data_IF_241867191859
#
_entry.id   IF_241867191859
#
_cell.length_a   1.000
_cell.length_b   1.000
_cell.length_c   1.000
_cell.angle_alpha   90.00
_cell.angle_beta   90.00
_cell.angle_gamma   90.00
#
_symmetry.space_group_name_H-M   'P 1'
#
loop_
_entity.id
_entity.type
_entity.pdbx_description
1 polymer ?
#
# COMPACT_ATOMS: atom_id res chain seq x y z
N UNK A 1 -29.04 72.85 14.63
CA UNK A 1 -29.61 72.57 15.59
C UNK A 1 -29.51 70.91 16.21
N UNK A 2 -28.59 70.45 16.75
CA UNK A 2 -28.23 69.67 18.22
C UNK A 2 -28.92 68.40 18.16
N UNK A 3 -28.23 67.09 18.25
CA UNK A 3 -27.26 66.76 19.13
C UNK A 3 -26.90 65.40 18.66
N UNK A 4 -25.37 65.05 18.64
CA UNK A 4 -24.89 63.68 18.84
C UNK A 4 -24.48 63.67 19.88
N UNK A 5 -25.17 62.61 20.23
CA UNK A 5 -24.78 61.84 21.73
C UNK A 5 -23.76 60.35 22.10
N UNK A 6 -23.18 60.99 22.37
CA UNK A 6 -22.24 59.60 23.80
C UNK A 6 -21.36 58.40 22.79
N UNK A 7 -20.24 58.89 23.49
CA UNK A 7 -19.12 57.80 23.00
C UNK A 7 -19.18 57.16 24.53
N UNK A 8 -19.14 55.86 24.56
CA UNK A 8 -18.95 54.50 25.46
C UNK A 8 -17.48 53.98 25.66
N UNK A 9 -17.27 54.41 26.60
CA UNK A 9 -15.58 54.07 26.96
C UNK A 9 -15.94 52.75 27.84
N UNK A 10 -15.58 51.51 26.89
CA UNK A 10 -15.69 49.98 27.49
C UNK A 10 -13.99 49.89 28.21
N UNK A 11 -14.07 49.93 29.71
CA UNK A 11 -12.62 49.58 30.06
C UNK A 11 -12.76 47.55 30.24
N UNK A 12 -11.51 47.26 29.58
CA UNK A 12 -10.96 45.89 29.57
C UNK A 12 -10.36 45.77 30.47
N UNK A 13 -10.99 44.88 31.31
CA UNK A 13 -10.85 44.52 32.60
C UNK A 13 -9.91 43.25 32.30
N UNK A 14 -8.64 42.94 32.44
CA UNK A 14 -7.47 41.57 32.28
C UNK A 14 -7.92 40.71 33.19
N UNK A 15 -8.40 39.85 33.29
CA UNK A 15 -8.70 38.53 33.38
C UNK A 15 -7.04 37.70 33.64
N UNK A 16 -6.14 38.36 34.35
CA UNK A 16 -4.88 37.21 34.41
C UNK A 16 -5.62 35.53 34.82
N UNK A 17 -5.48 34.82 34.27
CA UNK A 17 -5.56 33.25 34.47
C UNK A 17 -4.39 33.16 35.43
N UNK A 18 -4.55 32.84 36.49
CA UNK A 18 -3.49 32.16 37.24
C UNK A 18 -3.10 30.81 37.35
N UNK A 19 -2.60 30.08 36.61
CA UNK A 19 -2.17 28.50 36.13
C UNK A 19 -1.88 28.22 37.55
N UNK A 20 -1.89 27.49 38.45
CA UNK A 20 -1.90 26.88 39.71
C UNK A 20 -1.49 25.75 39.66
N UNK A 21 -0.29 25.27 40.31
CA UNK A 21 0.19 23.98 39.64
C UNK A 21 -0.20 23.12 40.43
N UNK A 22 -0.90 21.61 39.55
CA UNK A 22 -1.46 20.63 40.19
C UNK A 22 -0.20 19.81 40.97
N UNK A 23 -0.51 19.61 42.48
CA UNK A 23 0.57 18.83 42.86
C UNK A 23 0.07 17.33 42.78
N UNK A 24 0.76 16.91 42.13
CA UNK A 24 0.59 14.97 41.69
C UNK A 24 0.42 14.92 43.32
N UNK A 25 -0.85 13.59 42.75
CA UNK A 25 -1.34 12.75 43.79
C UNK A 25 0.11 11.75 44.12
N UNK A 26 0.66 11.80 46.01
CA UNK A 26 1.27 11.15 45.85
C UNK A 26 1.20 9.38 45.97
N UNK A 27 1.50 8.67 44.38
CA UNK A 27 1.04 7.23 44.60
C UNK A 27 1.37 6.76 45.59
N UNK A 28 0.44 6.45 46.43
CA UNK A 28 0.40 4.92 47.70
C UNK A 28 1.27 4.22 46.50
N UNK A 29 1.99 3.40 46.49
CA UNK A 29 2.36 2.28 45.85
C UNK A 29 1.65 1.22 46.77
N UNK A 30 0.26 0.75 46.56
CA UNK A 30 0.22 -0.70 47.09
C UNK A 30 0.71 -1.45 46.34
N UNK A 31 1.53 -2.33 46.77
CA UNK A 31 2.01 -3.38 46.63
C UNK A 31 0.84 -4.46 46.33
N UNK A 32 0.21 -4.70 45.27
CA UNK A 32 -0.38 -5.71 44.49
C UNK A 32 0.27 -7.33 45.07
N UNK A 33 -0.36 -7.86 45.71
CA UNK A 33 0.36 -8.91 45.85
C UNK A 33 0.18 -10.19 44.69
N UNK A 34 1.20 -10.76 44.21
CA UNK A 34 1.35 -11.35 43.23
C UNK A 34 0.16 -12.44 42.64
N UNK A 35 -0.36 -12.28 44.10
CA UNK A 35 -1.73 -13.08 43.55
C UNK A 35 -2.97 -12.49 42.93
N UNK A 36 -2.96 -11.36 43.32
CA UNK A 36 -4.28 -10.08 42.94
C UNK A 36 -4.06 -9.97 41.48
N UNK A 37 -2.93 -10.01 40.45
CA UNK A 37 -2.64 -9.69 39.34
C UNK A 37 -4.55 -10.52 38.53
N UNK A 38 -4.89 -9.64 37.61
CA UNK A 38 -6.03 -10.16 36.67
C UNK A 38 -5.10 -11.08 35.74
N UNK A 39 -5.26 -12.11 35.62
CA UNK A 39 -4.46 -13.04 34.44
C UNK A 39 -5.33 -12.40 33.07
N UNK A 40 -4.24 -11.88 32.61
CA UNK A 40 -4.37 -11.65 30.75
C UNK A 40 -5.15 -12.65 30.10
N UNK A 41 -6.32 -12.90 30.14
CA UNK A 41 -6.73 -13.78 29.51
C UNK A 41 -5.96 -14.22 28.08
N UNK A 42 -5.23 -15.15 27.54
CA UNK A 42 -4.48 -15.48 26.79
C UNK A 42 -5.65 -15.57 25.18
N UNK A 43 -5.57 -14.75 24.43
CA UNK A 43 -6.90 -14.83 23.72
C UNK A 43 -6.79 -16.41 22.90
N UNK A 44 -8.03 -17.21 23.54
CA UNK A 44 -7.78 -18.38 22.76
C UNK A 44 -7.57 -18.08 21.18
N UNK A 45 -6.90 -19.34 20.86
CA UNK A 45 -6.84 -19.16 19.71
C UNK A 45 -8.03 -19.18 18.85
N UNK A 46 -8.19 -18.23 17.80
CA UNK A 46 -9.29 -18.33 17.10
C UNK A 46 -9.73 -19.13 16.17
N UNK A 47 -10.86 -20.08 16.54
CA UNK A 47 -11.23 -20.91 16.04
C UNK A 47 -10.88 -20.54 14.21
N UNK A 48 -10.63 -21.71 13.16
CA UNK A 48 -10.39 -21.06 11.77
C UNK A 48 -11.92 -20.93 10.93
N UNK A 49 -11.91 -19.24 10.93
CA UNK A 49 -12.86 -19.11 10.70
C UNK A 49 -13.36 -19.81 9.06
N UNK A 50 -14.97 -19.50 8.99
CA UNK A 50 -15.49 -20.34 7.86
C UNK A 50 -14.57 -19.62 6.35
N UNK A 51 -14.28 -20.47 5.47
CA UNK A 51 -13.69 -19.82 4.40
C UNK A 51 -15.48 -18.88 3.69
N UNK A 52 -15.00 -17.48 3.04
CA UNK A 52 -16.05 -16.95 3.01
C UNK A 52 -16.46 -17.26 1.42
N UNK A 53 -18.04 -17.39 1.14
CA UNK A 53 -18.74 -17.97 -0.10
C UNK A 53 -18.28 -17.13 -0.89
N UNK A 54 -18.74 -17.61 -2.24
CA UNK A 54 -18.25 -16.48 -3.30
C UNK A 54 -19.76 -15.96 -3.65
N UNK A 55 -20.22 -14.46 -3.60
CA UNK A 55 -21.09 -13.29 -3.53
C UNK A 55 -21.30 -13.32 -5.49
N UNK A 56 -21.64 -13.82 -6.10
CA UNK A 56 -22.10 -13.23 -7.44
C UNK A 56 -23.05 -12.12 -7.76
N UNK A 57 -22.42 -11.30 -8.62
CA UNK A 57 -23.18 -9.86 -9.08
C UNK A 57 -24.34 -10.29 -9.82
N UNK A 58 -25.19 -9.73 -9.58
CA UNK A 58 -27.14 -9.80 -9.99
C UNK A 58 -26.07 -9.53 -11.50
N UNK A 59 -26.98 -10.62 -12.06
CA UNK A 59 -27.25 -11.03 -13.36
C UNK A 59 -25.85 -11.70 -14.18
N UNK A 60 -24.98 -12.28 -12.78
CA UNK A 60 -24.22 -13.03 -13.41
C UNK A 60 -24.20 -14.28 -12.46
N UNK A 61 -24.82 -15.67 -13.70
CA UNK A 61 -24.70 -16.56 -13.67
C UNK A 61 -23.59 -17.37 -13.18
N UNK A 62 -23.64 -18.17 -12.20
CA UNK A 62 -22.36 -19.27 -11.98
C UNK A 62 -22.57 -20.22 -13.00
N UNK A 63 -22.66 -20.50 -14.29
CA UNK A 63 -22.47 -21.56 -15.26
C UNK A 63 -21.23 -22.83 -14.85
N UNK A 64 -21.53 -23.90 -14.64
CA UNK A 64 -20.19 -25.04 -14.49
C UNK A 64 -19.27 -24.51 -14.71
N UNK A 65 -18.87 -23.77 -16.20
CA UNK A 65 -17.60 -23.76 -16.37
C UNK A 65 -16.93 -22.55 -15.59
N UNK A 66 -17.61 -21.13 -15.48
CA UNK A 66 -17.16 -20.41 -14.37
C UNK A 66 -16.81 -20.75 -13.01
N UNK A 67 -17.75 -21.66 -12.62
CA UNK A 67 -17.05 -22.01 -11.22
C UNK A 67 -16.12 -23.05 -10.91
N UNK A 68 -16.04 -23.71 -12.18
CA UNK A 68 -14.25 -24.54 -12.33
C UNK A 68 -13.37 -23.85 -12.63
N UNK A 69 -13.70 -22.43 -13.44
CA UNK A 69 -12.17 -21.69 -13.03
C UNK A 69 -12.55 -20.65 -12.33
N UNK A 70 -13.31 -20.27 -11.04
CA UNK A 70 -12.68 -20.16 -10.07
C UNK A 70 -12.39 -20.98 -8.62
N UNK A 71 -13.03 -22.23 -8.98
CA UNK A 71 -12.38 -23.25 -8.57
C UNK A 71 -11.15 -23.34 -8.48
N UNK A 72 -10.12 -23.34 -9.51
CA UNK A 72 -8.94 -23.42 -10.38
C UNK A 72 -7.79 -22.36 -9.50
N UNK A 73 -9.16 -20.93 -9.22
CA UNK A 73 -7.99 -19.67 -8.46
C UNK A 73 -7.94 -20.10 -6.96
N UNK A 74 -8.88 -20.68 -6.53
CA UNK A 74 -8.50 -20.78 -5.03
C UNK A 74 -8.50 -22.22 -4.63
N UNK A 75 -7.69 -22.93 -5.59
CA UNK A 75 -7.37 -24.41 -5.17
C UNK A 75 -6.33 -24.45 -4.44
N UNK A 76 -6.51 -25.04 -2.97
CA UNK A 76 -5.10 -25.18 -1.98
C UNK A 76 -3.90 -25.38 -2.91
N UNK A 77 -3.08 -24.87 -2.58
CA UNK A 77 -2.04 -25.38 -3.17
C UNK A 77 -1.64 -24.32 -4.52
N UNK A 78 -2.19 -24.83 -5.65
CA UNK A 78 -1.85 -23.87 -7.02
C UNK A 78 -3.07 -22.99 -7.07
N UNK A 79 -3.85 -22.69 -6.48
CA UNK A 79 -4.51 -21.21 -6.51
C UNK A 79 -4.00 -20.38 -5.24
N UNK A 80 -3.24 -19.11 -5.72
CA UNK A 80 -3.03 -18.68 -5.44
C UNK A 80 -4.28 -16.82 -4.93
N UNK A 81 -5.23 -17.15 -5.47
CA UNK A 81 -5.91 -16.35 -4.83
C UNK A 81 -7.22 -16.38 -3.75
N UNK A 82 -7.77 -15.68 -3.32
CA UNK A 82 -8.62 -15.54 -2.06
C UNK A 82 -9.77 -14.92 -2.20
N UNK A 83 -10.84 -15.63 -1.80
CA UNK A 83 -11.80 -14.25 -1.42
C UNK A 83 -11.80 -13.22 -0.72
N UNK A 84 -12.35 -12.42 -0.87
CA UNK A 84 -12.53 -11.16 0.13
C UNK A 84 -13.31 -11.47 0.89
N UNK A 85 -13.20 -10.83 2.14
CA UNK A 85 -13.96 -11.26 2.89
C UNK A 85 -15.23 -11.30 3.07
N UNK A 86 -15.83 -10.42 2.42
CA UNK A 86 -17.05 -10.26 1.70
C UNK A 86 -17.56 -11.31 0.80
N UNK A 87 -17.06 -11.72 0.24
CA UNK A 87 -17.37 -12.83 -0.97
C UNK A 87 -17.35 -12.63 -1.88
N UNK A 88 -17.08 -11.05 -2.57
CA UNK A 88 -17.63 -10.01 -3.48
C UNK A 88 -16.52 -9.79 -4.62
N UNK A 89 -15.46 -10.47 -4.18
CA UNK A 89 -14.37 -10.05 -4.73
C UNK A 89 -13.28 -11.09 -4.74
N UNK A 90 -11.97 -11.14 -5.66
CA UNK A 90 -10.71 -11.72 -5.55
C UNK A 90 -9.52 -11.21 -5.39
N UNK A 91 -8.58 -11.38 -4.41
CA UNK A 91 -7.60 -10.63 -4.09
C UNK A 91 -6.29 -11.39 -4.11
N UNK A 92 -5.00 -10.85 -4.75
CA UNK A 92 -3.63 -11.53 -4.60
C UNK A 92 -2.37 -10.74 -4.12
N UNK A 93 -1.59 -11.12 -3.43
CA UNK A 93 -0.34 -10.25 -3.55
C UNK A 93 1.02 -10.56 -4.70
N UNK A 94 1.00 -10.54 -5.32
CA UNK A 94 2.63 -10.56 -6.14
C UNK A 94 3.53 -9.99 -5.96
N UNK A 95 4.61 -11.17 -5.87
CA UNK A 95 5.84 -10.18 -5.33
C UNK A 95 6.92 -10.61 -6.69
N UNK A 96 7.25 -9.30 -7.32
CA UNK A 96 8.57 -9.38 -8.18
C UNK A 96 9.87 -9.24 -7.73
N UNK A 97 11.27 -9.31 -8.56
CA UNK A 97 12.38 -9.34 -8.25
C UNK A 97 12.94 -8.06 -8.23
N UNK A 98 12.29 -6.97 -8.67
CA UNK A 98 12.51 -5.46 -8.64
C UNK A 98 11.38 -5.04 -9.30
N UNK A 99 11.44 -3.09 -8.64
CA UNK A 99 10.32 -2.14 -9.69
C UNK A 99 9.66 -2.16 -10.77
N UNK A 100 10.89 -2.69 -11.52
CA UNK A 100 10.93 -2.70 -13.10
C UNK A 100 9.54 -3.70 -13.22
N UNK A 101 9.99 -4.89 -13.29
CA UNK A 101 9.54 -6.15 -13.42
C UNK A 101 7.96 -6.24 -12.90
N UNK A 102 7.72 -5.26 -11.58
CA UNK A 102 6.53 -5.15 -11.28
C UNK A 102 5.86 -4.14 -11.55
N UNK A 103 6.46 -3.40 -12.19
CA UNK A 103 5.71 -1.99 -13.34
C UNK A 103 5.18 -2.66 -14.32
N UNK A 104 6.41 -3.56 -15.43
CA UNK A 104 6.31 -3.93 -16.89
C UNK A 104 4.81 -4.94 -16.09
N UNK A 105 4.67 -5.83 -15.33
CA UNK A 105 3.23 -6.96 -15.07
C UNK A 105 2.03 -5.37 -15.01
N UNK A 106 2.12 -4.50 -13.95
CA UNK A 106 1.28 -3.71 -13.85
C UNK A 106 0.88 -2.82 -15.16
N UNK A 107 1.47 -2.46 -16.51
CA UNK A 107 1.28 -2.01 -17.57
C UNK A 107 0.77 -2.99 -18.25
N UNK A 108 0.73 -4.43 -18.32
CA UNK A 108 0.50 -5.40 -19.04
C UNK A 108 -1.34 -5.65 -18.92
N UNK A 109 -1.63 -5.63 -17.54
CA UNK A 109 -2.62 -5.80 -17.08
C UNK A 109 -3.62 -4.23 -17.20
N UNK A 110 -2.81 -3.39 -17.07
CA UNK A 110 -3.69 -1.94 -17.76
C UNK A 110 -4.06 -1.75 -18.62
N UNK A 111 -3.34 -2.57 -19.99
CA UNK A 111 -3.65 -2.91 -21.53
C UNK A 111 -4.92 -3.37 -21.55
N UNK A 112 -5.02 -4.64 -20.32
CA UNK A 112 -5.72 -5.64 -20.66
C UNK A 112 -7.19 -4.88 -20.20
N UNK A 113 -7.01 -4.45 -19.13
CA UNK A 113 -8.37 -3.70 -18.56
C UNK A 113 -9.11 -2.57 -19.01
N UNK A 114 -8.54 -2.15 -20.46
CA UNK A 114 -9.25 -0.96 -21.26
C UNK A 114 -9.47 -1.82 -22.31
N UNK A 115 -9.10 -2.89 -22.90
CA UNK A 115 -10.20 -3.74 -23.81
C UNK A 115 -11.19 -4.63 -23.19
N UNK A 116 -10.92 -4.69 -21.87
CA UNK A 116 -12.10 -5.33 -20.72
C UNK A 116 -13.37 -4.62 -20.66
N UNK A 117 -13.11 -3.30 -20.79
CA UNK A 117 -13.42 -1.68 -19.65
C UNK A 117 -13.73 -2.74 -17.71
N UNK A 118 -13.05 -3.01 -17.34
CA UNK A 118 -12.70 -3.55 -16.41
C UNK A 118 -11.43 -3.26 -15.19
N UNK A 119 -11.63 -2.70 -14.31
CA UNK A 119 -10.45 -1.92 -13.58
C UNK A 119 -10.44 -2.52 -12.38
N UNK A 120 -9.14 -2.86 -11.92
CA UNK A 120 -8.76 -3.59 -10.32
C UNK A 120 -8.51 -2.13 -9.52
N UNK A 121 -8.76 -2.83 -7.75
CA UNK A 121 -8.41 -1.97 -7.34
C UNK A 121 -7.33 -2.42 -6.94
N UNK A 122 -6.04 -1.65 -6.88
CA UNK A 122 -4.31 -2.61 -6.46
C UNK A 122 -3.54 -1.21 -5.71
N UNK A 123 -2.92 -1.91 -5.13
CA UNK A 123 -1.43 -0.89 -4.46
C UNK A 123 -0.30 -1.90 -4.69
N UNK A 124 1.11 -0.91 -4.91
CA UNK A 124 1.95 -1.14 -5.47
C UNK A 124 3.03 -0.40 -4.32
N UNK A 125 4.13 -1.20 -3.94
CA UNK A 125 4.76 -1.03 -2.66
C UNK A 125 6.19 -1.93 -3.15
N UNK A 126 7.13 -0.71 -3.88
CA UNK A 126 8.43 -1.34 -4.26
C UNK A 126 7.96 -2.69 -5.56
N UNK A 127 8.61 -4.08 -5.32
CA UNK A 127 8.43 -4.92 -6.29
C UNK A 127 7.14 -5.87 -5.72
N UNK A 128 6.46 -4.83 -4.71
CA UNK A 128 5.07 -6.13 -4.61
C UNK A 128 3.76 -5.46 -5.15
N UNK A 129 2.96 -5.98 -5.87
CA UNK A 129 1.32 -5.79 -6.40
C UNK A 129 0.51 -6.47 -5.21
N UNK A 130 -0.35 -5.63 -4.72
CA UNK A 130 -1.62 -6.50 -4.33
C UNK A 130 -2.45 -6.09 -5.26
N UNK A 131 -3.48 -6.72 -5.70
CA UNK A 131 -4.69 -6.68 -6.58
C UNK A 131 -5.71 -7.10 -6.13
N UNK A 132 -6.58 -6.49 -6.41
CA UNK A 132 -8.39 -7.11 -5.94
C UNK A 132 -9.06 -6.71 -7.12
N UNK A 133 -9.86 -7.48 -7.50
CA UNK A 133 -11.09 -8.00 -8.51
C UNK A 133 -12.39 -7.91 -8.00
N UNK A 134 -12.93 -6.70 -8.20
CA UNK A 134 -14.79 -7.16 -7.68
C UNK A 134 -15.28 -5.94 -9.08
N UNK A 135 -16.34 -6.40 -9.03
CA UNK A 135 -17.29 -5.69 -9.87
C UNK A 135 -18.33 -4.57 -8.94
N UNK A 136 -18.26 -2.78 -9.62
CA UNK A 136 -18.69 -2.76 -8.29
C UNK A 136 -20.29 -2.22 -8.80
N UNK A 137 -20.94 -2.79 -9.77
CA UNK A 137 -22.13 -2.81 -10.14
C UNK A 137 -22.80 -3.46 -11.15
N UNK A 138 -23.82 -4.22 -10.94
CA UNK A 138 -24.34 -4.43 -9.61
C UNK A 138 -23.30 -5.06 -9.01
N UNK A 139 -22.87 -5.05 -7.47
CA UNK A 139 -22.11 -5.15 -6.72
C UNK A 139 -21.82 -6.97 -6.46
N UNK A 140 -20.65 -7.40 -6.47
CA UNK A 140 -20.67 -8.56 -6.71
C UNK A 140 -19.58 -9.26 -7.70
N UNK A 141 -19.06 -10.58 -7.68
CA UNK A 141 -18.03 -11.45 -8.20
C UNK A 141 -19.00 -11.39 -9.49
N UNK A 142 -18.02 -11.17 -10.65
CA UNK A 142 -18.31 -11.18 -12.13
C UNK A 142 -17.18 -12.88 -12.54
N UNK A 143 -17.85 -12.74 -14.21
CA UNK A 143 -17.02 -13.48 -15.01
C UNK A 143 -15.24 -12.49 -15.47
N UNK A 144 -16.03 -11.18 -15.33
CA UNK A 144 -15.04 -10.61 -15.59
C UNK A 144 -13.60 -10.06 -14.88
N UNK A 145 -14.11 -10.25 -13.20
CA UNK A 145 -13.53 -10.38 -12.15
C UNK A 145 -12.39 -12.12 -12.13
N UNK A 146 -13.10 -12.76 -12.83
CA UNK A 146 -12.42 -14.10 -12.96
C UNK A 146 -11.35 -14.22 -14.12
N UNK A 147 -11.78 -13.40 -15.51
CA UNK A 147 -10.80 -13.65 -16.30
C UNK A 147 -9.38 -12.72 -15.91
N UNK A 148 -9.88 -11.85 -15.63
CA UNK A 148 -8.67 -10.64 -15.55
C UNK A 148 -7.94 -11.36 -14.20
N UNK A 149 -8.59 -12.10 -13.04
CA UNK A 149 -7.75 -13.01 -12.12
C UNK A 149 -6.46 -13.89 -12.89
N UNK A 150 -7.08 -14.56 -13.83
CA UNK A 150 -6.64 -15.99 -14.81
C UNK A 150 -5.50 -14.96 -15.66
N UNK A 151 -5.79 -13.61 -16.09
CA UNK A 151 -4.86 -13.28 -17.20
C UNK A 151 -3.80 -12.96 -16.09
N UNK A 152 -3.76 -12.19 -15.14
CA UNK A 152 -3.14 -11.89 -13.81
C UNK A 152 -2.01 -13.25 -14.00
N UNK A 153 -2.45 -14.22 -13.14
CA UNK A 153 -1.61 -15.11 -13.20
C UNK A 153 -0.65 -15.75 -14.69
N UNK A 154 -1.48 -15.64 -15.65
CA UNK A 154 -0.47 -15.80 -16.46
C UNK A 154 0.48 -14.70 -17.40
N UNK A 155 0.26 -13.64 -16.93
CA UNK A 155 0.99 -12.20 -17.37
C UNK A 155 2.36 -12.50 -16.23
N UNK A 156 1.90 -12.95 -14.39
CA UNK A 156 2.88 -13.02 -13.71
C UNK A 156 4.10 -13.82 -14.09
N UNK A 157 3.38 -14.48 -14.62
CA UNK A 157 4.52 -16.01 -14.90
C UNK A 157 5.38 -15.01 -16.33
N UNK A 158 4.65 -14.81 -16.86
CA UNK A 158 5.58 -13.77 -17.98
C UNK A 158 7.67 -13.01 -17.13
N UNK A 159 6.57 -12.34 -16.18
CA UNK A 159 7.77 -11.54 -15.45
C UNK A 159 8.44 -11.89 -14.80
N UNK A 160 7.93 -12.88 -14.23
CA UNK A 160 8.96 -14.06 -13.35
C UNK A 160 8.63 -13.57 -12.11
N UNK A 161 7.54 -13.83 -11.26
CA UNK A 161 7.34 -13.54 -9.66
C UNK A 161 8.63 -14.43 -9.03
N UNK A 162 9.38 -13.96 -8.43
CA UNK A 162 10.91 -14.55 -8.11
C UNK A 162 10.33 -15.46 -6.47
N UNK A 163 10.45 -16.54 -6.78
CA UNK A 163 10.73 -17.25 -5.58
C UNK A 163 12.23 -17.43 -5.31
N UNK A 164 12.74 -17.65 -4.40
CA UNK A 164 14.29 -17.41 -3.63
C UNK A 164 14.97 -17.79 -4.80
N UNK A 165 16.29 -15.77 -4.94
CA UNK A 165 17.88 -16.06 -5.18
C UNK A 165 17.57 -14.96 -6.10
N UNK A 166 18.40 -13.88 -5.13
CA UNK A 166 18.83 -12.78 -5.92
C UNK A 166 20.30 -12.86 -6.74
N UNK A 167 20.07 -12.43 -7.52
CA UNK A 167 21.01 -12.97 -8.93
C UNK A 167 22.10 -11.62 -9.23
N UNK A 168 23.24 -11.58 -9.75
CA UNK A 168 24.33 -11.38 -9.83
C UNK A 168 24.43 -9.96 -10.79
N UNK A 169 23.26 -10.05 -11.76
CA UNK A 169 22.81 -9.62 -12.65
C UNK A 169 22.32 -8.12 -12.52
N UNK A 170 21.78 -7.86 -11.35
CA UNK A 170 20.89 -7.19 -10.65
C UNK A 170 21.93 -5.79 -10.23
N UNK A 171 23.09 -6.44 -9.30
CA UNK A 171 24.20 -6.33 -8.76
C UNK A 171 25.10 -5.65 -9.54
N UNK A 172 25.77 -5.88 -10.69
CA UNK A 172 26.55 -5.82 -11.92
C UNK A 172 25.39 -4.05 -12.64
N UNK A 173 24.25 -4.05 -12.73
CA UNK A 173 23.74 -3.34 -13.19
C UNK A 173 23.53 -2.01 -12.16
N UNK A 174 23.65 -2.41 -10.83
CA UNK A 174 23.74 -1.18 -10.30
C UNK A 174 25.11 -0.26 -9.80
N UNK A 175 25.96 -1.65 -10.00
CA UNK A 175 27.35 -0.93 -9.86
C UNK A 175 27.38 -0.12 -11.11
N UNK A 176 27.14 -0.18 -12.50
CA UNK A 176 27.44 0.74 -13.43
C UNK A 176 26.51 1.82 -13.53
N UNK A 177 25.40 1.86 -12.52
CA UNK A 177 24.80 3.28 -12.41
C UNK A 177 25.64 3.87 -11.45
N UNK A 178 26.26 3.33 -10.35
CA UNK A 178 27.47 4.04 -9.59
C UNK A 178 28.60 4.94 -9.79
N UNK A 179 28.64 3.78 -11.15
CA UNK A 179 29.95 4.25 -12.04
C UNK A 179 29.35 5.60 -12.78
N UNK A 180 28.45 5.09 -13.78
CA UNK A 180 27.89 6.73 -13.85
C UNK A 180 27.68 8.32 -13.47
N UNK A 181 27.40 7.74 -12.02
CA UNK A 181 26.79 8.98 -11.34
C UNK A 181 28.47 9.57 -10.78
N UNK A 182 29.34 8.70 -10.59
CA UNK A 182 30.66 8.86 -9.68
C UNK A 182 31.26 10.00 -10.96
N UNK A 183 31.16 9.61 -12.44
CA UNK A 183 31.80 9.81 -13.62
C UNK A 183 31.32 11.68 -13.86
N UNK A 184 29.88 11.71 -14.03
CA UNK A 184 29.11 13.10 -13.52
C UNK A 184 29.12 13.92 -12.66
N UNK A 185 29.90 13.41 -11.53
CA UNK A 185 30.29 14.10 -10.13
C UNK A 185 31.55 14.68 -10.73
N UNK A 186 32.46 13.95 -11.38
CA UNK A 186 33.78 14.58 -11.54
C UNK A 186 33.74 15.19 -13.10
N UNK A 187 33.25 14.97 -13.93
CA UNK A 187 33.03 16.27 -15.11
C UNK A 187 32.35 17.19 -14.20
N UNK A 188 31.21 17.45 -13.27
CA UNK A 188 31.11 18.63 -12.90
C UNK A 188 32.22 19.47 -12.01
N UNK A 189 32.78 18.77 -11.60
CA UNK A 189 33.58 19.14 -10.54
C UNK A 189 35.14 19.65 -11.64
N UNK A 190 35.07 19.03 -12.41
CA UNK A 190 36.20 19.59 -13.24
C UNK A 190 35.42 20.75 -13.87
N UNK A 191 34.38 21.10 -14.70
CA UNK A 191 33.79 22.27 -14.76
C UNK A 191 34.06 22.97 -14.24
N UNK A 192 33.35 23.11 -13.10
CA UNK A 192 33.70 23.85 -11.53
C UNK A 192 35.52 24.70 -10.92
N UNK A 193 35.93 23.53 -11.12
CA UNK A 193 37.35 24.10 -11.18
C UNK A 193 38.27 25.05 -12.20
N UNK A 194 37.94 24.69 -14.04
CA UNK A 194 38.21 25.19 -14.73
C UNK A 194 37.31 26.37 -15.23
N UNK A 195 36.26 26.97 -14.50
CA UNK A 195 35.45 28.18 -14.82
C UNK A 195 36.09 28.72 -13.15
N UNK A 196 36.37 28.24 -12.02
CA UNK A 196 37.44 29.03 -10.93
C UNK A 196 38.80 29.84 -11.71
N UNK A 197 39.63 28.45 -12.22
CA UNK A 197 40.62 28.88 -13.16
C UNK A 197 40.59 30.17 -13.79
N UNK A 198 39.87 29.92 -14.75
CA UNK A 198 39.64 30.86 -16.07
C UNK A 198 39.16 32.50 -15.16
N UNK A 199 37.77 32.38 -14.19
CA UNK A 199 37.46 33.52 -13.47
C UNK A 199 38.93 33.97 -12.65
N UNK A 200 40.12 33.92 -12.31
CA UNK A 200 40.83 34.06 -10.94
C UNK A 200 42.55 34.33 -12.10
N UNK A 201 42.30 34.12 -13.76
CA UNK A 201 43.50 34.17 -14.49
C UNK A 201 44.30 33.14 -14.16
N UNK A 202 44.25 32.39 -13.97
CA UNK A 202 45.34 31.61 -13.79
C UNK A 202 45.90 30.58 -14.59
N UNK A 203 46.77 30.39 -15.88
CA UNK A 203 46.79 29.89 -17.02
C UNK A 203 47.51 28.64 -16.08
#
# INVERSE_FOLDING_TARGET
>A
MSRRALVRTGSLISRSLAVTPRLCPQFSRRFISSQDRPQAEVPKPSEPQPRPEPMFSAGTNPTTQLQVQLDSLLAPGDGQWKLTDDGKGLERSFKFKNFDRAWAFMSAVTARCKEENHHPEWANVASRVYIRWTTHMPRGLSQRDIQMAHFCDATAKTYAESFKGADEASKRKLSDLASWEKTKAQERRQKVASQIKEQWGMH
#
